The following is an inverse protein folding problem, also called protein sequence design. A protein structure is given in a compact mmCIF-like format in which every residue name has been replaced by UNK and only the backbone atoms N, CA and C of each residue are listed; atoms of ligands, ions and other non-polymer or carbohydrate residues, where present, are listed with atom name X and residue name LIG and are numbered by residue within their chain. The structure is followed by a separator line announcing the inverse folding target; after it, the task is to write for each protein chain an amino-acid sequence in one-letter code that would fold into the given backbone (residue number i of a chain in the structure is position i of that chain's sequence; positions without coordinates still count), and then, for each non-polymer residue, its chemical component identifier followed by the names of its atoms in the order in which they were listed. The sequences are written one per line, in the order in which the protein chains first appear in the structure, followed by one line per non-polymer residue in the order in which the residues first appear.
data_IF_615528886625
#
_entry.id   IF_615528886625
#
_cell.length_a   1.000
_cell.length_b   1.000
_cell.length_c   1.000
_cell.angle_alpha   90.00
_cell.angle_beta   90.00
_cell.angle_gamma   90.00
#
_symmetry.space_group_name_H-M   'P 1'
#
loop_
_entity.id
_entity.type
_entity.pdbx_description
1 polymer ?
#
# COMPACT_ATOMS: atom_id res chain seq x y z
N UNK A 1 -17.47 -50.18 -51.56
CA UNK A 1 -18.86 -50.86 -51.20
C UNK A 1 -18.83 -50.90 -49.85
N UNK A 2 -19.01 -49.84 -48.98
CA UNK A 2 -20.51 -49.49 -48.40
C UNK A 2 -20.65 -50.62 -46.74
N UNK A 3 -19.99 -49.86 -46.01
CA UNK A 3 -21.31 -49.55 -44.83
C UNK A 3 -20.97 -49.26 -43.48
N UNK A 4 -21.24 -48.38 -43.05
CA UNK A 4 -21.16 -47.47 -41.74
C UNK A 4 -21.44 -48.19 -40.51
N UNK A 5 -21.19 -47.96 -39.45
CA UNK A 5 -20.99 -47.96 -37.44
C UNK A 5 -21.67 -46.97 -37.33
N UNK A 6 -22.74 -47.04 -36.92
CA UNK A 6 -23.54 -46.31 -36.30
C UNK A 6 -23.45 -46.71 -34.39
N UNK A 7 -22.96 -45.87 -33.50
CA UNK A 7 -23.11 -46.38 -32.14
C UNK A 7 -24.33 -44.99 -31.79
N UNK A 8 -24.79 -45.54 -30.97
CA UNK A 8 -25.57 -43.79 -30.10
C UNK A 8 -24.85 -43.28 -28.82
N UNK A 9 -24.97 -41.95 -28.79
CA UNK A 9 -24.59 -41.29 -27.57
C UNK A 9 -25.52 -40.63 -26.64
N UNK A 10 -24.86 -41.77 -25.53
CA UNK A 10 -25.72 -40.89 -24.35
C UNK A 10 -25.69 -40.10 -23.70
N UNK A 11 -26.52 -38.96 -24.13
CA UNK A 11 -26.66 -37.66 -23.09
C UNK A 11 -27.03 -37.61 -21.88
N UNK A 12 -26.51 -37.61 -20.69
CA UNK A 12 -27.02 -37.96 -19.57
C UNK A 12 -26.86 -36.16 -19.15
N UNK A 13 -28.25 -36.04 -18.92
CA UNK A 13 -28.89 -34.86 -17.79
C UNK A 13 -28.67 -35.37 -16.59
N UNK A 14 -27.82 -34.17 -16.28
CA UNK A 14 -27.55 -34.23 -14.53
C UNK A 14 -29.02 -32.93 -14.31
N UNK A 15 -30.11 -33.46 -13.31
CA UNK A 15 -30.59 -32.27 -13.00
C UNK A 15 -30.38 -31.75 -11.88
N UNK A 16 -30.09 -30.49 -12.21
CA UNK A 16 -30.10 -29.57 -10.82
C UNK A 16 -31.13 -28.80 -9.89
N UNK A 17 -31.21 -29.58 -8.79
CA UNK A 17 -32.37 -29.47 -8.24
C UNK A 17 -31.97 -27.73 -7.78
N UNK A 18 -32.74 -26.61 -8.04
CA UNK A 18 -31.97 -25.79 -7.12
C UNK A 18 -33.57 -25.60 -6.28
N UNK A 19 -32.80 -25.83 -4.79
CA UNK A 19 -33.37 -25.87 -3.27
C UNK A 19 -33.37 -24.32 -3.31
N UNK A 20 -34.53 -23.28 -3.66
CA UNK A 20 -34.75 -22.15 -2.96
C UNK A 20 -34.74 -22.05 -1.25
N UNK A 21 -33.57 -21.44 -0.97
CA UNK A 21 -33.74 -21.17 0.45
C UNK A 21 -34.13 -19.73 0.23
N UNK A 22 -35.77 -19.32 0.80
CA UNK A 22 -35.82 -18.12 0.57
C UNK A 22 -35.30 -17.75 2.33
N UNK A 23 -34.20 -16.72 1.86
CA UNK A 23 -33.67 -16.22 2.57
C UNK A 23 -34.18 -14.96 2.48
N UNK A 24 -35.30 -14.17 3.24
CA UNK A 24 -35.86 -12.71 3.32
C UNK A 24 -34.81 -11.70 3.17
N UNK A 25 -33.83 -11.25 2.25
CA UNK A 25 -33.22 -10.01 2.37
C UNK A 25 -33.77 -8.93 3.47
N UNK A 26 -33.11 -8.47 4.16
CA UNK A 26 -33.09 -7.00 4.38
C UNK A 26 -32.66 -6.50 3.53
N UNK A 27 -33.77 -5.63 2.30
CA UNK A 27 -32.64 -4.97 1.70
C UNK A 27 -31.82 -3.85 1.78
N UNK A 28 -30.48 -3.95 2.73
CA UNK A 28 -29.96 -2.85 3.06
C UNK A 28 -29.10 -1.94 1.88
N UNK A 29 -29.77 -1.84 1.71
CA UNK A 29 -29.59 -0.75 0.20
C UNK A 29 -29.79 0.33 0.62
N UNK A 30 -28.87 1.23 0.71
CA UNK A 30 -29.58 2.86 0.81
C UNK A 30 -30.43 3.57 0.22
N UNK A 31 -31.28 3.76 0.13
CA UNK A 31 -32.33 4.47 -0.62
C UNK A 31 -31.86 5.85 -0.40
N UNK A 32 -31.68 6.21 -2.35
CA UNK A 32 -30.51 6.93 -3.08
C UNK A 32 -31.90 8.97 -2.25
N UNK A 33 -33.18 8.27 -1.88
CA UNK A 33 -33.64 9.90 -1.70
C UNK A 33 -32.52 10.65 -0.72
N UNK A 34 -32.65 12.36 -1.72
CA UNK A 34 -31.73 13.12 -1.14
C UNK A 34 -32.35 13.16 -0.16
N UNK A 35 -33.60 13.39 0.42
CA UNK A 35 -34.11 13.80 1.86
C UNK A 35 -33.97 12.95 3.35
N UNK A 36 -33.08 11.55 2.98
CA UNK A 36 -32.20 11.37 3.98
C UNK A 36 -31.03 11.86 4.53
N UNK A 37 -30.44 12.71 3.59
CA UNK A 37 -29.54 13.15 3.88
C UNK A 37 -29.82 14.32 5.07
N UNK A 38 -29.01 15.10 5.80
CA UNK A 38 -28.63 16.51 6.46
C UNK A 38 -27.62 17.10 5.90
N UNK A 39 -27.91 18.26 6.07
CA UNK A 39 -26.56 19.41 5.71
C UNK A 39 -25.88 19.57 6.94
N UNK A 40 -24.57 20.16 7.23
CA UNK A 40 -24.16 20.79 8.41
C UNK A 40 -22.64 21.38 8.12
N UNK A 41 -21.75 22.02 8.92
CA UNK A 41 -20.46 22.45 9.00
C UNK A 41 -19.72 22.69 10.18
N UNK A 42 -18.72 22.59 10.57
CA UNK A 42 -18.36 23.34 11.95
C UNK A 42 -18.67 25.19 12.61
N UNK A 43 -19.52 25.57 11.30
CA UNK A 43 -19.73 27.27 11.79
C UNK A 43 -20.75 27.24 10.86
N UNK A 44 -21.71 28.24 11.10
CA UNK A 44 -22.34 28.63 9.78
C UNK A 44 -22.18 29.63 8.52
N UNK A 45 -20.98 30.66 9.30
CA UNK A 45 -20.13 31.27 7.89
C UNK A 45 -19.38 30.56 7.30
N UNK A 46 -19.15 29.54 7.30
CA UNK A 46 -18.47 28.65 6.78
C UNK A 46 -18.76 27.82 5.47
N UNK A 47 -20.23 27.38 5.69
CA UNK A 47 -21.09 26.78 5.06
C UNK A 47 -21.01 26.88 3.54
N UNK A 48 -21.11 25.58 2.65
CA UNK A 48 -20.87 25.86 1.11
C UNK A 48 -22.61 26.17 0.54
N UNK A 49 -22.93 26.11 -0.47
CA UNK A 49 -24.34 25.62 -0.75
C UNK A 49 -24.58 24.42 -0.89
N UNK A 50 -25.59 24.19 -0.51
CA UNK A 50 -26.20 22.37 -0.71
C UNK A 50 -27.50 22.25 -1.64
N UNK A 51 -27.29 21.66 -2.36
CA UNK A 51 -28.35 20.96 -3.24
C UNK A 51 -28.48 19.61 -3.67
N UNK A 52 -29.46 19.21 -3.94
CA UNK A 52 -29.86 17.60 -4.34
C UNK A 52 -30.58 17.53 -5.72
N UNK A 53 -30.76 16.56 -6.48
CA UNK A 53 -30.78 16.12 -7.50
C UNK A 53 -31.29 14.72 -7.62
N UNK A 54 -32.73 14.03 -7.83
CA UNK A 54 -33.12 12.53 -8.15
C UNK A 54 -32.39 12.55 -9.01
N UNK A 55 -31.91 12.92 -10.28
CA UNK A 55 -31.30 12.69 -11.39
C UNK A 55 -29.58 12.83 -11.82
N UNK A 56 -28.66 11.93 -11.49
CA UNK A 56 -27.12 12.55 -11.82
C UNK A 56 -26.62 11.36 -11.48
N UNK A 57 -25.36 11.62 -11.35
CA UNK A 57 -24.47 10.49 -11.35
C UNK A 57 -24.08 9.84 -12.51
N UNK A 58 -22.86 8.43 -12.77
CA UNK A 58 -22.74 7.64 -13.81
C UNK A 58 -23.57 6.78 -13.92
N UNK A 59 -24.91 6.49 -13.28
CA UNK A 59 -25.54 5.53 -13.25
C UNK A 59 -27.15 5.98 -13.04
N UNK A 60 -26.97 7.27 -13.49
CA UNK A 60 -28.38 8.13 -13.38
C UNK A 60 -29.08 8.43 -11.70
N UNK A 61 -28.68 7.81 -10.93
CA UNK A 61 -29.27 8.14 -9.47
C UNK A 61 -29.10 9.34 -9.15
N UNK A 62 -29.62 9.23 -7.76
CA UNK A 62 -29.76 10.65 -6.69
C UNK A 62 -28.52 11.66 -6.74
N UNK A 63 -28.45 12.73 -6.77
CA UNK A 63 -27.12 13.44 -6.64
C UNK A 63 -26.67 14.30 -5.20
N UNK A 64 -25.99 14.41 -4.59
CA UNK A 64 -25.86 15.96 -3.38
C UNK A 64 -25.08 16.36 -3.84
N UNK A 65 -25.33 17.45 -4.06
CA UNK A 65 -24.13 18.91 -4.34
C UNK A 65 -23.92 19.66 -3.18
N UNK A 66 -22.39 20.20 -2.98
CA UNK A 66 -21.48 21.11 -1.93
C UNK A 66 -21.39 22.05 -3.10
N UNK A 67 -21.23 23.46 -3.25
CA UNK A 67 -20.97 23.93 -4.06
C UNK A 67 -20.12 25.54 -3.03
N UNK A 68 -18.79 26.17 -3.47
CA UNK A 68 -18.56 27.08 -2.81
C UNK A 68 -18.29 28.23 -3.80
N UNK A 69 -18.74 29.71 -3.18
CA UNK A 69 -18.67 30.43 -4.01
C UNK A 69 -17.26 30.97 -4.13
N UNK A 70 -16.43 32.55 -4.29
CA UNK A 70 -15.48 32.79 -4.32
C UNK A 70 -14.65 33.31 -2.51
N UNK A 71 -15.43 32.64 -1.86
CA UNK A 71 -14.51 32.31 -0.58
C UNK A 71 -13.83 31.30 -0.14
N UNK A 72 -12.90 31.03 0.32
CA UNK A 72 -11.83 30.37 0.54
C UNK A 72 -11.90 29.96 2.12
N UNK A 73 -11.59 28.34 2.08
CA UNK A 73 -12.02 27.89 2.93
C UNK A 73 -13.40 27.64 3.82
N UNK A 74 -14.39 27.40 2.92
CA UNK A 74 -15.57 26.48 3.06
C UNK A 74 -15.50 25.24 3.53
N UNK A 75 -16.43 25.36 4.26
CA UNK A 75 -16.32 23.63 5.29
C UNK A 75 -17.48 23.15 5.47
N UNK A 76 -18.08 22.07 4.87
CA UNK A 76 -19.18 21.65 5.54
C UNK A 76 -19.68 20.00 4.73
N UNK A 77 -20.96 19.58 4.92
CA UNK A 77 -21.04 17.67 4.79
C UNK A 77 -22.36 18.07 4.24
N UNK A 78 -22.65 16.63 3.58
CA UNK A 78 -24.05 15.75 3.59
C UNK A 78 -23.50 14.81 4.75
N UNK A 79 -24.49 14.19 5.59
CA UNK A 79 -24.22 13.62 6.53
C UNK A 79 -25.88 12.59 6.87
N UNK A 80 -25.59 11.00 6.86
CA UNK A 80 -26.61 10.23 7.07
C UNK A 80 -26.11 9.09 7.69
N UNK A 81 -27.03 9.01 8.55
CA UNK A 81 -26.94 7.67 9.71
C UNK A 81 -27.84 6.35 9.60
N UNK A 82 -27.42 5.22 9.36
CA UNK A 82 -28.02 4.22 9.26
C UNK A 82 -27.31 2.86 10.33
N UNK A 83 -28.61 2.33 10.80
CA UNK A 83 -28.46 0.90 11.84
C UNK A 83 -27.28 -0.16 10.91
N UNK A 84 -26.61 -0.46 11.59
CA UNK A 84 -25.42 -1.83 11.35
C UNK A 84 -25.20 -2.33 12.41
N UNK A 85 -24.64 -3.92 11.92
CA UNK A 85 -24.56 -4.91 12.83
C UNK A 85 -22.96 -4.66 12.88
N UNK A 86 -22.80 -5.02 14.47
CA UNK A 86 -21.09 -5.21 15.25
C UNK A 86 -20.86 -6.35 15.10
N UNK A 87 -19.47 -6.22 14.33
CA UNK A 87 -18.65 -7.28 14.16
C UNK A 87 -18.62 -8.12 12.47
N UNK A 88 -19.26 -7.17 11.95
CA UNK A 88 -19.66 -7.66 10.27
C UNK A 88 -18.59 -6.75 9.63
N UNK A 89 -18.65 -7.30 8.50
CA UNK A 89 -18.10 -6.06 7.23
C UNK A 89 -18.84 -5.57 6.44
N UNK A 90 -18.34 -4.57 5.97
CA UNK A 90 -18.73 -3.55 4.94
C UNK A 90 -18.57 -3.31 4.35
N UNK A 91 -18.92 -3.01 2.85
CA UNK A 91 -18.28 -2.33 1.69
C UNK A 91 -18.84 -1.10 1.69
N UNK A 92 -18.35 0.23 1.52
CA UNK A 92 -18.64 1.15 1.51
C UNK A 92 -18.33 1.89 -0.17
N UNK A 93 -19.49 2.40 -0.47
CA UNK A 93 -18.77 2.81 -1.88
C UNK A 93 -19.43 4.30 -2.16
N UNK A 94 -19.27 5.29 -3.38
CA UNK A 94 -19.50 6.31 -3.49
C UNK A 94 -19.18 6.85 -5.21
N UNK A 95 -19.82 7.42 -6.03
CA UNK A 95 -19.42 8.21 -6.72
C UNK A 95 -19.07 9.67 -6.65
N UNK A 96 -17.78 10.31 -6.98
CA UNK A 96 -17.32 11.55 -6.40
C UNK A 96 -16.80 12.03 -7.79
N UNK A 97 -17.53 13.46 -8.28
CA UNK A 97 -16.70 14.09 -9.30
C UNK A 97 -16.76 16.14 -8.48
N UNK A 98 -15.38 16.47 -8.32
CA UNK A 98 -14.89 17.63 -8.33
C UNK A 98 -14.62 17.83 -9.21
N UNK A 99 -15.18 19.26 -9.75
CA UNK A 99 -14.92 20.43 -10.45
C UNK A 99 -14.58 21.96 -9.80
N UNK A 100 -13.43 22.38 -10.79
CA UNK A 100 -13.14 23.91 -10.29
C UNK A 100 -11.78 23.61 -9.92
N UNK A 101 -11.34 24.71 -8.89
CA UNK A 101 -9.66 24.76 -8.17
C UNK A 101 -9.17 24.29 -7.51
N UNK A 102 -10.43 23.12 -6.40
CA UNK A 102 -9.69 22.33 -5.59
C UNK A 102 -9.04 20.88 -5.61
N UNK A 103 -8.34 20.54 -4.57
CA UNK A 103 -7.38 19.66 -4.35
C UNK A 103 -8.53 18.29 -4.14
N UNK A 104 -8.93 17.53 -5.12
CA UNK A 104 -9.72 16.95 -4.94
C UNK A 104 -9.59 15.96 -3.74
N UNK A 105 -8.58 15.21 -3.58
CA UNK A 105 -8.29 14.36 -2.07
C UNK A 105 -8.33 15.10 -0.92
N UNK A 106 -8.01 16.37 -1.23
CA UNK A 106 -8.61 17.54 0.44
C UNK A 106 -9.68 17.78 0.56
N UNK A 107 -10.70 18.14 -0.53
CA UNK A 107 -11.64 18.84 -0.31
C UNK A 107 -13.05 18.13 -0.48
N UNK A 108 -12.89 17.09 -1.20
CA UNK A 108 -13.83 15.68 -1.26
C UNK A 108 -13.45 14.90 -0.44
N UNK A 109 -14.21 14.04 0.53
CA UNK A 109 -13.81 13.36 1.66
C UNK A 109 -14.89 12.84 1.94
N UNK A 110 -14.94 11.33 1.67
CA UNK A 110 -15.92 10.34 2.53
C UNK A 110 -14.97 9.87 3.78
N UNK A 111 -16.14 9.99 5.14
CA UNK A 111 -16.19 9.19 6.24
C UNK A 111 -17.31 8.49 6.63
N UNK A 112 -16.89 7.70 7.31
CA UNK A 112 -17.51 6.69 8.21
C UNK A 112 -17.19 6.71 9.67
N UNK A 113 -18.49 7.02 9.98
CA UNK A 113 -18.21 7.12 12.03
C UNK A 113 -18.82 5.88 12.72
N UNK A 114 -18.48 5.08 12.70
CA UNK A 114 -18.78 3.70 13.64
C UNK A 114 -19.20 4.50 14.62
N UNK A 115 -20.69 3.98 15.57
CA UNK A 115 -21.62 4.41 16.12
C UNK A 115 -21.77 3.15 16.89
N UNK A 116 -22.03 3.20 18.82
CA UNK A 116 -22.69 2.64 19.44
C UNK A 116 -23.93 3.12 19.89
N UNK A 117 -24.89 2.32 20.81
CA UNK A 117 -26.26 2.40 21.17
C UNK A 117 -26.26 3.90 21.72
N UNK A 118 -25.52 4.35 22.23
CA UNK A 118 -25.73 5.52 22.77
C UNK A 118 -25.16 7.07 22.00
N UNK A 119 -24.64 6.49 20.35
CA UNK A 119 -24.07 7.59 19.40
C UNK A 119 -22.23 7.92 19.84
N UNK A 120 -22.01 7.32 19.88
CA UNK A 120 -20.39 7.39 21.01
C UNK A 120 -19.72 6.53 19.78
N UNK A 121 -18.66 6.56 19.54
CA UNK A 121 -17.84 6.16 19.14
C UNK A 121 -17.36 4.64 19.70
N UNK A 122 -17.25 3.74 19.47
CA UNK A 122 -17.03 2.40 20.04
C UNK A 122 -15.71 1.84 20.42
N UNK A 123 -15.11 1.22 20.78
CA UNK A 123 -13.64 0.57 21.08
C UNK A 123 -14.01 -0.47 19.69
N UNK A 124 -12.47 -0.72 19.33
CA UNK A 124 -12.19 -2.16 18.63
C UNK A 124 -12.00 -2.71 19.44
N UNK A 125 -12.43 -4.23 18.86
CA UNK A 125 -12.08 -5.71 19.34
C UNK A 125 -10.83 -6.15 19.51
N UNK A 126 -10.01 -5.31 18.68
CA UNK A 126 -8.80 -5.73 18.98
C UNK A 126 -7.81 -5.11 19.88
N UNK A 127 -6.58 -5.35 20.11
CA UNK A 127 -5.56 -4.80 21.09
C UNK A 127 -4.99 -4.36 20.06
N UNK A 128 -4.20 -3.04 20.20
CA UNK A 128 -3.68 -2.34 19.66
C UNK A 128 -2.21 -2.58 19.21
N UNK A 129 -1.38 -2.73 18.12
CA UNK A 129 -0.04 -3.96 17.97
C UNK A 129 0.93 -2.36 18.16
N UNK A 130 0.47 -1.11 17.98
CA UNK A 130 1.03 0.32 17.97
C UNK A 130 2.18 -0.15 19.77
N UNK A 131 3.40 0.40 19.51
CA UNK A 131 4.24 0.49 20.39
C UNK A 131 3.88 1.94 21.32
N UNK A 132 2.98 2.64 21.05
CA UNK A 132 2.05 3.57 22.00
C UNK A 132 1.05 2.72 22.84
N UNK A 133 0.77 2.94 24.01
CA UNK A 133 -0.82 2.44 24.46
C UNK A 133 -0.47 1.04 24.34
N UNK A 134 0.30 0.14 24.41
CA UNK A 134 0.54 -0.97 23.97
C UNK A 134 -0.39 -1.65 24.67
N UNK A 135 -1.45 -2.99 23.98
CA UNK A 135 -2.34 -3.99 25.17
C UNK A 135 -3.72 -2.77 25.18
N UNK A 136 -4.21 -2.04 24.84
CA UNK A 136 -5.40 -1.13 24.70
C UNK A 136 -6.20 -1.62 23.92
N UNK A 137 -7.39 -1.06 23.75
CA UNK A 137 -8.39 -1.09 23.05
C UNK A 137 -8.44 0.01 22.31
N UNK A 138 -8.30 0.39 20.69
CA UNK A 138 -7.85 1.87 20.09
C UNK A 138 -9.89 2.39 19.99
N UNK A 139 -9.82 3.56 20.23
CA UNK A 139 -11.45 3.98 19.85
C UNK A 139 -11.13 3.99 18.43
N UNK A 140 -12.55 3.80 17.95
CA UNK A 140 -13.20 3.97 16.14
C UNK A 140 -13.24 5.36 15.76
N UNK A 141 -12.00 5.65 14.99
CA UNK A 141 -11.76 6.86 14.73
C UNK A 141 -12.74 6.54 13.43
N UNK A 142 -12.53 7.75 12.46
CA UNK A 142 -13.25 7.71 11.00
C UNK A 142 -12.40 6.91 9.84
N UNK A 143 -13.47 5.94 9.23
CA UNK A 143 -12.50 5.47 8.46
C UNK A 143 -12.42 6.38 7.03
N UNK A 144 -11.56 6.04 5.79
CA UNK A 144 -11.30 6.87 5.18
C UNK A 144 -11.65 6.22 3.46
N UNK A 145 -12.42 6.08 3.37
CA UNK A 145 -12.59 5.23 1.63
C UNK A 145 -11.68 5.98 0.70
N UNK A 146 -11.04 4.50 0.25
CA UNK A 146 -10.17 5.24 -0.84
C UNK A 146 -10.21 5.51 -2.42
N UNK A 147 -9.40 6.03 -3.28
CA UNK A 147 -10.04 6.38 -4.44
C UNK A 147 -10.04 5.39 -5.36
N UNK A 148 -11.14 4.74 -6.05
CA UNK A 148 -10.85 3.43 -7.06
C UNK A 148 -10.71 3.49 -8.65
N UNK A 149 -11.72 3.24 -8.65
CA UNK A 149 -11.99 3.61 -10.34
C UNK A 149 -12.33 4.54 -11.18
N UNK A 150 -11.97 4.83 -12.38
CA UNK A 150 -12.71 6.20 -13.03
C UNK A 150 -12.72 6.01 -13.68
N UNK A 151 -14.23 6.83 -13.79
CA UNK A 151 -15.03 7.10 -15.09
C UNK A 151 -15.51 8.14 -15.63
N UNK A 152 -15.18 8.68 -16.76
CA UNK A 152 -14.98 10.43 -16.97
C UNK A 152 -14.28 11.01 -15.89
N UNK A 153 -15.55 12.07 -15.47
CA UNK A 153 -14.98 12.91 -14.60
C UNK A 153 -14.88 12.34 -13.35
N UNK A 154 -15.87 10.91 -12.74
CA UNK A 154 -16.10 10.42 -11.85
C UNK A 154 -15.05 9.50 -11.42
N UNK A 155 -14.92 9.85 -10.12
CA UNK A 155 -13.92 8.88 -9.18
C UNK A 155 -14.65 7.89 -8.35
N UNK A 156 -14.77 6.35 -8.04
CA UNK A 156 -15.62 5.49 -7.13
C UNK A 156 -14.23 5.56 -6.08
N UNK A 157 -15.12 6.53 -5.09
CA UNK A 157 -14.66 6.14 -3.01
C UNK A 157 -15.21 5.03 -3.01
N UNK A 158 -14.12 3.92 -2.36
CA UNK A 158 -14.63 2.72 -1.88
C UNK A 158 -13.85 2.18 -0.65
N UNK A 159 -14.12 1.13 0.00
CA UNK A 159 -13.27 0.81 1.02
C UNK A 159 -14.29 -0.53 1.83
N UNK A 160 -13.53 -1.68 2.61
CA UNK A 160 -14.12 -2.49 3.12
C UNK A 160 -13.36 -2.63 4.88
N UNK A 161 -14.62 -2.42 5.43
CA UNK A 161 -13.90 -1.89 6.59
C UNK A 161 -15.05 -2.59 7.34
N UNK A 162 -14.52 -2.84 8.83
CA UNK A 162 -14.90 -3.97 9.99
C UNK A 162 -15.74 -2.92 10.86
N UNK A 163 -17.22 -3.20 10.99
CA UNK A 163 -17.70 -2.55 12.41
C UNK A 163 -17.18 -2.46 13.37
N UNK A 164 -16.75 -2.16 14.27
CA UNK A 164 -17.01 -2.42 16.08
C UNK A 164 -17.83 -3.75 16.32
N UNK A 165 -17.33 -4.46 17.47
CA UNK A 165 -18.67 -5.44 17.76
C UNK A 165 -19.73 -4.50 18.66
N UNK A 166 -19.23 -3.52 19.46
CA UNK A 166 -20.42 -2.68 19.79
C UNK A 166 -20.92 -1.44 19.34
N UNK A 167 -20.55 -1.60 17.95
CA UNK A 167 -20.99 -0.78 17.10
C UNK A 167 -22.44 -1.53 16.43
N UNK A 168 -23.48 -0.34 16.63
CA UNK A 168 -25.03 -0.41 15.62
C UNK A 168 -25.36 0.85 15.39
N UNK A 169 -24.75 1.80 14.75
CA UNK A 169 -25.07 2.63 13.68
C UNK A 169 -23.57 2.89 12.88
N UNK A 170 -23.60 3.58 11.65
CA UNK A 170 -22.83 4.01 10.24
C UNK A 170 -23.20 5.30 10.39
N UNK A 171 -22.38 6.50 11.12
CA UNK A 171 -22.88 7.65 10.59
C UNK A 171 -21.58 7.92 9.45
N UNK A 172 -22.24 8.27 8.29
CA UNK A 172 -21.60 8.79 6.34
C UNK A 172 -21.78 9.91 6.63
N UNK A 173 -20.34 10.60 6.60
CA UNK A 173 -20.26 11.94 6.36
C UNK A 173 -19.50 11.76 4.39
N UNK A 174 -20.37 13.12 3.79
CA UNK A 174 -19.44 13.40 2.49
C UNK A 174 -19.09 15.18 2.63
N UNK A 175 -17.98 15.43 3.04
CA UNK A 175 -17.13 16.13 3.28
C UNK A 175 -16.99 17.33 2.00
N UNK A 176 -17.23 18.55 1.95
CA UNK A 176 -16.35 19.66 1.33
C UNK A 176 -15.73 20.18 2.29
N UNK A 177 -13.96 20.99 1.85
CA UNK A 177 -13.51 21.57 2.54
C UNK A 177 -12.37 22.28 1.71
N UNK A 178 -11.93 23.77 1.99
CA UNK A 178 -11.23 24.32 1.96
C UNK A 178 -10.78 24.75 1.02
N UNK A 179 -11.74 25.10 -0.16
CA UNK A 179 -12.06 25.50 -1.49
C UNK A 179 -12.98 26.60 -1.73
N UNK A 180 -12.62 27.42 -2.36
CA UNK A 180 -13.00 28.57 -3.75
C UNK A 180 -13.39 27.83 -4.70
N UNK A 181 -14.17 28.30 -5.35
CA UNK A 181 -15.02 28.24 -7.04
C UNK A 181 -15.18 26.73 -7.41
N UNK A 182 -15.08 25.87 -5.99
CA UNK A 182 -15.47 24.38 -6.75
C UNK A 182 -16.76 23.83 -6.31
N UNK A 183 -16.79 23.07 -7.18
CA UNK A 183 -18.21 22.03 -6.82
C UNK A 183 -17.86 20.73 -6.63
N UNK A 184 -18.24 19.87 -5.51
CA UNK A 184 -18.84 18.28 -5.48
C UNK A 184 -20.02 18.05 -5.23
N UNK A 185 -19.71 17.05 -5.93
CA UNK A 185 -21.01 16.05 -6.43
C UNK A 185 -20.60 14.79 -5.97
N UNK A 186 -21.98 14.01 -5.07
CA UNK A 186 -21.43 12.61 -4.68
C UNK A 186 -22.91 11.72 -5.31
N UNK A 187 -22.85 11.01 -5.49
CA UNK A 187 -23.30 9.88 -6.17
C UNK A 187 -24.04 8.29 -5.53
N UNK A 188 -24.73 7.48 -5.66
CA UNK A 188 -24.58 6.36 -5.62
C UNK A 188 -23.88 5.96 -4.49
N UNK A 189 -24.05 6.68 -3.23
CA UNK A 189 -23.73 6.38 -2.08
C UNK A 189 -24.71 4.62 -1.37
N UNK A 190 -22.93 4.19 -0.94
CA UNK A 190 -23.74 2.68 -0.25
C UNK A 190 -22.55 2.55 0.74
N UNK A 191 -23.32 1.64 1.58
CA UNK A 191 -22.51 0.75 2.78
C UNK A 191 -23.38 -0.43 2.86
N UNK A 192 -22.95 -1.43 2.27
CA UNK A 192 -23.35 -3.03 2.14
C UNK A 192 -22.65 -3.88 2.98
N UNK A 193 -23.32 -4.44 3.73
CA UNK A 193 -22.93 -5.98 4.28
C UNK A 193 -21.93 -6.94 3.31
N UNK A 194 -20.88 -7.06 3.76
CA UNK A 194 -19.81 -7.78 2.72
C UNK A 194 -19.18 -9.23 3.77
N UNK A 195 -18.75 -10.21 3.16
CA UNK A 195 -17.75 -11.37 3.81
C UNK A 195 -16.25 -10.66 3.64
N UNK A 196 -16.03 -10.91 5.23
CA UNK A 196 -14.53 -10.67 5.62
C UNK A 196 -13.91 -10.99 4.67
N UNK A 197 -13.25 -9.67 4.02
CA UNK A 197 -11.56 -9.61 2.79
C UNK A 197 -10.63 -11.05 3.55
N UNK A 198 -10.08 -11.28 2.58
CA UNK A 198 -9.31 -12.99 2.43
C UNK A 198 -7.97 -12.09 3.50
N UNK A 199 -7.33 -12.86 4.45
CA UNK A 199 -5.89 -12.36 4.69
C UNK A 199 -4.83 -12.16 3.85
N UNK A 200 -3.74 -11.27 4.01
CA UNK A 200 -3.15 -10.82 2.97
C UNK A 200 -1.85 -11.39 3.46
N UNK A 201 -1.43 -12.43 4.25
CA UNK A 201 -0.18 -12.89 5.18
C UNK A 201 0.75 -12.95 3.73
N UNK A 202 2.06 -12.25 4.16
CA UNK A 202 3.16 -12.16 3.17
C UNK A 202 4.34 -12.52 3.64
N UNK A 203 5.58 -13.78 3.47
CA UNK A 203 6.67 -13.70 4.10
C UNK A 203 8.14 -12.66 3.24
N UNK A 204 8.17 -12.05 4.05
CA UNK A 204 9.57 -10.96 3.73
C UNK A 204 10.55 -11.56 4.11
N UNK A 205 11.67 -12.21 3.41
CA UNK A 205 12.85 -12.16 3.81
C UNK A 205 14.15 -11.18 3.49
N UNK A 206 14.55 -11.11 4.47
CA UNK A 206 16.40 -10.16 3.75
C UNK A 206 17.61 -11.06 4.07
N UNK A 207 18.67 -10.74 3.40
CA UNK A 207 19.75 -11.55 3.56
C UNK A 207 21.04 -10.61 3.99
N UNK A 208 21.40 -11.25 4.93
CA UNK A 208 23.08 -10.69 5.66
C UNK A 208 24.47 -11.13 5.42
N UNK A 209 24.64 -10.27 3.94
CA UNK A 209 25.35 -11.05 3.11
C UNK A 209 26.73 -9.77 2.73
N UNK A 210 28.18 -9.71 3.27
CA UNK A 210 29.09 -9.50 2.42
C UNK A 210 29.98 -10.09 1.36
N UNK A 211 29.64 -10.21 -0.03
CA UNK A 211 30.02 -11.04 -1.66
C UNK A 211 31.57 -10.76 -0.97
N UNK A 212 32.35 -11.01 -0.23
CA UNK A 212 34.04 -10.54 -0.43
C UNK A 212 34.84 -11.44 -1.00
N UNK A 213 34.69 -12.65 -1.27
CA UNK A 213 34.87 -13.90 -1.87
C UNK A 213 34.54 -13.93 -3.34
N UNK A 214 34.01 -12.95 -3.94
CA UNK A 214 33.67 -12.90 -5.45
C UNK A 214 34.48 -11.90 -5.80
N UNK A 215 35.69 -12.38 -7.10
CA UNK A 215 36.15 -11.23 -8.25
C UNK A 215 35.52 -10.54 -9.11
N UNK A 216 34.38 -11.43 -9.82
CA UNK A 216 33.72 -10.57 -10.61
C UNK A 216 32.01 -9.94 -10.28
N UNK A 217 31.52 -9.55 -10.84
CA UNK A 217 30.05 -9.13 -10.83
C UNK A 217 29.53 -10.30 -10.76
N UNK A 218 29.69 -11.71 -11.81
CA UNK A 218 29.17 -12.60 -11.60
C UNK A 218 28.98 -13.79 -10.43
N UNK A 219 30.61 -13.00 -9.74
CA UNK A 219 31.17 -14.27 -8.90
C UNK A 219 30.35 -13.71 -7.50
N UNK A 220 30.19 -12.21 -7.25
CA UNK A 220 29.31 -11.84 -6.23
C UNK A 220 27.54 -12.42 -6.20
N UNK A 221 27.62 -12.33 -7.44
CA UNK A 221 26.08 -12.40 -7.80
C UNK A 221 25.79 -14.04 -7.46
N UNK A 222 26.88 -14.65 -7.66
CA UNK A 222 26.24 -16.75 -7.49
C UNK A 222 26.71 -16.64 -5.86
N UNK A 223 27.66 -15.98 -4.82
CA UNK A 223 27.70 -15.92 -3.70
C UNK A 223 26.07 -15.79 -2.91
N UNK A 224 24.85 -15.52 -3.40
CA UNK A 224 23.49 -15.11 -2.52
C UNK A 224 22.76 -15.83 -3.52
N UNK A 225 23.28 -17.34 -4.34
CA UNK A 225 22.34 -18.18 -4.26
C UNK A 225 21.79 -19.18 -3.90
N UNK A 226 22.19 -19.77 -2.75
CA UNK A 226 22.44 -20.66 -1.95
C UNK A 226 21.24 -19.54 -0.64
N UNK A 227 21.86 -18.55 -0.31
CA UNK A 227 21.23 -17.72 0.75
C UNK A 227 19.63 -17.53 0.06
N UNK A 228 19.55 -17.31 -0.99
CA UNK A 228 17.89 -16.73 -1.86
C UNK A 228 17.23 -18.23 -1.59
N UNK A 229 18.01 -19.39 -2.17
CA UNK A 229 17.49 -20.81 -1.67
C UNK A 229 16.73 -21.18 -0.35
N UNK A 230 17.53 -20.46 0.60
CA UNK A 230 17.24 -21.00 2.35
C UNK A 230 16.10 -20.11 2.71
N UNK A 231 15.87 -18.50 1.69
CA UNK A 231 15.23 -17.87 2.01
C UNK A 231 13.50 -18.72 1.08
N UNK A 232 13.81 -19.06 0.09
CA UNK A 232 12.88 -19.90 -0.42
C UNK A 232 12.27 -20.99 0.61
N UNK A 233 13.01 -21.82 0.70
CA UNK A 233 13.07 -23.30 1.61
C UNK A 233 11.73 -22.99 2.98
N UNK A 234 11.91 -21.65 3.14
CA UNK A 234 11.17 -20.75 4.35
C UNK A 234 9.96 -20.27 3.53
N UNK A 235 9.98 -20.20 2.65
CA UNK A 235 8.36 -19.52 1.54
C UNK A 235 8.09 -17.96 1.81
N UNK A 236 9.57 -17.59 1.66
CA UNK A 236 9.77 -16.01 1.69
C UNK A 236 8.87 -16.13 -0.42
N UNK A 237 8.41 -14.49 -0.18
CA UNK A 237 7.15 -13.83 -1.28
C UNK A 237 8.63 -12.77 -1.79
N UNK A 238 9.02 -12.69 -0.69
CA UNK A 238 10.04 -11.40 -1.17
C UNK A 238 11.59 -11.74 -0.69
N UNK A 239 12.50 -11.36 -1.30
CA UNK A 239 13.78 -11.35 -0.67
C UNK A 239 14.41 -9.85 -1.20
N UNK A 240 14.67 -9.45 0.12
CA UNK A 240 15.59 -7.98 -0.13
C UNK A 240 17.32 -8.51 0.04
N UNK A 241 18.30 -8.29 -1.15
CA UNK A 241 19.70 -8.25 -1.17
C UNK A 241 20.27 -6.79 -0.85
N UNK A 242 21.99 -6.86 -0.54
CA UNK A 242 22.21 -5.42 -0.12
C UNK A 242 22.24 -4.40 -1.30
N UNK A 243 22.73 -3.37 -0.97
CA UNK A 243 23.10 -2.25 -1.82
C UNK A 243 24.40 -2.88 -2.52
N UNK A 244 24.73 -2.44 -3.60
CA UNK A 244 25.61 -2.27 -4.78
C UNK A 244 26.66 -3.38 -4.61
N UNK A 245 25.58 -4.66 -4.90
CA UNK A 245 26.62 -6.27 -4.23
C UNK A 245 27.89 -5.97 -4.95
N UNK A 246 27.53 -5.72 -6.24
CA UNK A 246 28.72 -6.15 -7.65
C UNK A 246 29.69 -5.05 -7.15
N UNK A 247 29.66 -4.46 -6.79
CA UNK A 247 30.87 -3.17 -6.41
C UNK A 247 31.52 -3.49 -4.94
N UNK A 248 30.97 -4.08 -3.90
CA UNK A 248 31.59 -4.39 -2.65
C UNK A 248 33.04 -4.53 -2.44
N UNK A 249 33.50 -4.41 -2.00
CA UNK A 249 35.57 -4.83 -1.77
C UNK A 249 35.94 -4.99 -3.86
N UNK A 250 35.30 -4.06 -4.61
CA UNK A 250 35.96 -4.86 -6.26
C UNK A 250 36.94 -4.46 -6.45
N UNK A 251 37.79 -3.57 -5.40
CA UNK A 251 39.11 -2.56 -5.72
C UNK A 251 39.19 -2.11 -7.05
N UNK A 252 38.00 -1.40 -7.61
CA UNK A 252 37.62 -0.47 -8.34
C UNK A 252 36.46 0.47 -8.66
N UNK A 253 36.73 1.26 -9.53
CA UNK A 253 35.74 2.65 -9.80
C UNK A 253 33.76 1.88 -10.19
N UNK A 254 33.23 2.68 -9.46
CA UNK A 254 32.18 2.21 -9.62
C UNK A 254 31.17 1.85 -10.76
N UNK A 255 32.08 2.58 -11.86
CA UNK A 255 31.62 2.73 -13.00
C UNK A 255 31.82 1.73 -13.63
N UNK A 256 32.92 1.15 -13.80
CA UNK A 256 33.84 -0.23 -14.11
C UNK A 256 32.97 -2.09 -13.40
N UNK A 257 31.83 -1.78 -12.62
CA UNK A 257 31.27 -2.44 -11.96
C UNK A 257 30.15 -2.76 -12.49
N UNK A 258 29.60 -1.64 -13.06
CA UNK A 258 28.54 -1.01 -13.60
C UNK A 258 27.89 -1.79 -15.21
N UNK A 259 26.80 -2.35 -14.61
CA UNK A 259 26.39 -3.14 -16.06
C UNK A 259 24.69 -2.52 -16.67
N UNK A 260 24.20 -2.53 -17.59
CA UNK A 260 23.08 -2.33 -18.39
C UNK A 260 21.73 -3.12 -17.75
N UNK A 261 20.18 -2.66 -17.11
CA UNK A 261 19.91 -2.52 -16.62
C UNK A 261 18.39 -3.29 -17.70
N UNK A 262 18.29 -4.44 -18.40
CA UNK A 262 18.19 -5.47 -18.06
C UNK A 262 19.65 -5.75 -18.42
N UNK A 263 20.15 -6.88 -17.52
CA UNK A 263 22.07 -7.30 -18.18
C UNK A 263 22.23 -8.18 -17.06
N UNK A 264 23.35 -8.65 -17.27
CA UNK A 264 23.67 -10.06 -16.73
C UNK A 264 23.32 -10.46 -15.34
N UNK A 265 23.93 -9.50 -14.60
CA UNK A 265 23.42 -9.78 -12.56
C UNK A 265 21.78 -9.83 -12.37
N UNK A 266 21.07 -8.84 -13.16
CA UNK A 266 19.40 -8.98 -13.81
C UNK A 266 19.11 -10.52 -14.11
N UNK A 267 19.99 -10.81 -15.05
CA UNK A 267 19.15 -12.27 -15.37
C UNK A 267 19.79 -13.04 -15.26
N UNK A 268 20.68 -13.25 -14.20
CA UNK A 268 20.67 -14.48 -13.17
C UNK A 268 19.97 -14.17 -11.93
N UNK A 269 19.99 -13.21 -11.26
CA UNK A 269 18.58 -12.96 -10.00
C UNK A 269 17.05 -13.42 -10.65
N UNK A 270 17.07 -13.06 -12.22
CA UNK A 270 16.20 -13.47 -12.73
C UNK A 270 15.35 -14.96 -12.81
N UNK A 271 16.56 -15.67 -13.10
CA UNK A 271 16.39 -17.28 -12.99
C UNK A 271 16.53 -17.53 -11.94
N UNK A 272 17.12 -17.44 -10.18
CA UNK A 272 16.90 -17.64 -9.33
C UNK A 272 15.16 -16.84 -9.08
N UNK A 273 14.98 -16.06 -9.00
CA UNK A 273 13.47 -15.64 -9.26
C UNK A 273 12.18 -16.32 -9.71
N UNK A 274 12.65 -16.75 -10.83
CA UNK A 274 11.87 -17.90 -11.49
C UNK A 274 11.87 -18.94 -10.95
N UNK A 275 12.42 -19.79 -10.77
CA UNK A 275 13.22 -20.95 -10.02
C UNK A 275 13.02 -21.16 -8.54
N UNK A 276 12.69 -19.97 -7.76
CA UNK A 276 11.98 -20.30 -6.55
C UNK A 276 10.82 -19.64 -6.54
N UNK A 277 9.93 -19.28 -7.81
CA UNK A 277 8.76 -18.75 -7.57
C UNK A 277 8.17 -17.36 -6.36
N UNK A 278 9.32 -16.52 -6.09
CA UNK A 278 9.24 -15.46 -5.28
C UNK A 278 9.87 -14.27 -5.90
N UNK A 279 9.63 -13.02 -5.23
CA UNK A 279 10.44 -11.51 -5.93
C UNK A 279 11.81 -11.48 -4.92
N UNK A 280 13.00 -10.79 -5.92
CA UNK A 280 13.80 -10.61 -5.44
C UNK A 280 14.02 -9.17 -5.72
N UNK A 281 14.53 -8.59 -4.88
CA UNK A 281 15.11 -7.03 -4.62
C UNK A 281 16.71 -7.21 -4.96
N UNK A 282 17.42 -7.01 -5.77
CA UNK A 282 19.11 -6.46 -5.72
C UNK A 282 19.02 -5.32 -6.38
N UNK A 283 20.33 -4.78 -4.72
CA UNK A 283 20.61 -3.51 -5.03
C UNK A 283 22.17 -3.48 -5.89
N UNK A 284 22.36 -3.16 -7.21
CA UNK A 284 23.20 -2.90 -8.55
C UNK A 284 23.78 -1.45 -8.80
N UNK A 285 24.96 -1.50 -9.42
CA UNK A 285 25.35 -0.27 -10.28
C UNK A 285 24.31 -0.82 -12.03
N UNK A 286 23.95 -0.03 -12.53
CA UNK A 286 23.37 0.46 -13.73
C UNK A 286 24.39 1.57 -14.90
N UNK A 287 24.33 0.99 -15.81
CA UNK A 287 25.10 1.96 -16.50
C UNK A 287 24.13 2.23 -17.62
N UNK A 288 23.73 3.33 -17.83
CA UNK A 288 22.51 3.99 -18.92
C UNK A 288 23.35 5.13 -19.51
N UNK A 289 24.08 4.25 -20.93
CA UNK A 289 24.96 5.48 -21.61
C UNK A 289 26.14 5.89 -20.77
N UNK A 290 26.55 7.06 -21.14
CA UNK A 290 27.60 7.61 -20.21
C UNK A 290 26.94 7.77 -19.03
N UNK A 291 26.18 7.08 -18.24
CA UNK A 291 25.64 7.78 -16.76
C UNK A 291 25.74 6.60 -15.79
N UNK A 292 26.19 6.28 -15.17
CA UNK A 292 25.96 5.33 -14.34
C UNK A 292 24.81 5.78 -12.64
N UNK A 293 24.27 4.57 -12.61
CA UNK A 293 22.99 4.78 -11.58
C UNK A 293 23.26 3.63 -9.82
N UNK A 294 23.55 3.92 -8.77
CA UNK A 294 22.84 3.42 -7.75
C UNK A 294 21.47 2.90 -7.88
N UNK A 295 21.41 1.57 -7.99
CA UNK A 295 19.66 1.06 -8.63
C UNK A 295 19.21 -0.21 -7.49
N UNK A 296 18.39 -0.31 -7.05
CA UNK A 296 17.22 -0.99 -7.11
C UNK A 296 16.61 -1.65 -7.76
N UNK A 297 16.37 -3.63 -8.07
CA UNK A 297 16.08 -4.15 -8.98
C UNK A 297 14.83 -4.74 -8.80
N UNK A 298 14.11 -4.64 -9.04
CA UNK A 298 12.90 -6.00 -8.56
C UNK A 298 12.71 -6.94 -9.73
N UNK A 299 12.89 -7.95 -9.58
CA UNK A 299 12.89 -9.78 -10.26
C UNK A 299 11.61 -10.06 -9.97
N UNK A 300 10.81 -10.32 -11.07
CA UNK A 300 9.49 -11.39 -10.54
C UNK A 300 9.46 -12.54 -10.67
N UNK A 301 8.85 -13.66 -10.52
CA UNK A 301 8.69 -14.73 -10.06
C UNK A 301 8.75 -15.40 -11.64
N UNK A 302 8.39 -14.53 -12.61
CA UNK A 302 8.42 -14.98 -14.20
C UNK A 302 9.83 -15.12 -14.44
N UNK A 303 10.68 -14.74 -13.76
CA UNK A 303 12.23 -14.07 -14.13
C UNK A 303 12.36 -12.96 -14.65
N UNK A 304 11.51 -12.20 -15.13
CA UNK A 304 11.61 -11.00 -15.77
C UNK A 304 11.78 -9.48 -14.40
N UNK A 305 12.59 -8.49 -15.03
CA UNK A 305 12.63 -7.57 -14.38
C UNK A 305 11.03 -6.80 -14.86
N UNK A 306 10.74 -6.60 -13.10
CA UNK A 306 9.48 -6.41 -12.99
C UNK A 306 9.21 -4.71 -12.54
N UNK A 307 10.61 -4.12 -12.37
CA UNK A 307 11.01 -2.92 -12.04
C UNK A 307 12.22 -2.25 -11.42
N UNK A 308 12.50 -1.40 -11.63
CA UNK A 308 13.62 -0.46 -10.95
C UNK A 308 13.38 0.80 -10.42
N UNK A 309 14.28 1.00 -9.63
CA UNK A 309 14.47 2.13 -8.80
C UNK A 309 16.05 3.09 -8.57
N UNK A 310 16.07 4.12 -9.54
CA UNK A 310 17.50 4.91 -9.06
C UNK A 310 17.28 5.42 -7.74
N UNK A 311 18.33 5.19 -7.16
CA UNK A 311 18.92 6.18 -6.17
C UNK A 311 18.70 7.30 -5.86
N UNK A 312 17.80 8.60 -5.27
CA UNK A 312 17.34 9.82 -5.39
C UNK A 312 18.43 10.72 -4.62
N UNK A 313 18.71 10.25 -3.38
CA UNK A 313 19.40 11.06 -2.89
C UNK A 313 21.39 10.57 -2.74
N UNK A 314 21.91 11.18 -2.99
CA UNK A 314 23.46 10.52 -3.22
C UNK A 314 24.31 11.14 -1.57
N UNK A 315 25.12 10.14 -1.59
CA UNK A 315 26.05 10.56 -0.43
C UNK A 315 27.18 11.52 -1.15
N UNK A 316 27.78 12.31 -0.67
CA UNK A 316 29.38 12.90 -1.12
C UNK A 316 30.02 11.79 -2.26
N UNK A 317 30.19 10.81 -1.76
CA UNK A 317 31.30 9.45 -2.33
C UNK A 317 30.60 9.31 -3.58
N UNK A 318 29.61 9.51 -3.67
CA UNK A 318 28.88 9.05 -4.83
C UNK A 318 28.66 9.94 -6.12
N UNK A 319 28.31 11.18 -5.64
CA UNK A 319 28.51 12.73 -6.51
C UNK A 319 30.11 13.03 -7.11
N UNK A 320 30.98 12.79 -5.76
CA UNK A 320 32.14 12.94 -6.41
C UNK A 320 33.00 11.73 -7.36
N UNK A 321 31.96 10.18 -7.53
CA UNK A 321 32.47 9.41 -8.48
C UNK A 321 31.58 9.54 -9.63
N UNK A 322 30.86 10.76 -9.73
CA UNK A 322 29.99 10.64 -10.85
C UNK A 322 28.76 9.31 -11.21
N UNK A 323 28.35 9.15 -9.97
CA UNK A 323 26.81 8.15 -9.95
C UNK A 323 25.92 9.55 -9.99
N UNK A 324 24.52 9.41 -11.12
CA UNK A 324 23.62 10.26 -11.41
C UNK A 324 22.70 9.78 -10.33
N UNK A 325 21.86 10.69 -10.32
CA UNK A 325 20.57 11.09 -9.22
C UNK A 325 19.48 10.52 -10.12
N UNK A 326 18.36 9.50 -9.12
CA UNK A 326 17.15 9.35 -9.58
C UNK A 326 16.34 10.55 -9.33
N UNK A 327 14.60 10.41 -9.92
CA UNK A 327 14.29 11.63 -9.68
C UNK A 327 12.65 11.08 -9.63
N UNK A 328 12.23 9.71 -9.54
CA UNK A 328 10.99 8.99 -8.82
C UNK A 328 11.05 8.37 -8.25
N UNK A 329 9.84 7.95 -7.36
CA UNK A 329 9.36 7.25 -6.53
C UNK A 329 8.48 6.00 -7.33
N UNK A 330 8.39 5.67 -7.70
CA UNK A 330 8.01 4.16 -8.10
C UNK A 330 7.49 3.55 -7.86
N UNK A 331 6.32 2.51 -7.82
CA UNK A 331 5.66 1.53 -6.41
C UNK A 331 5.38 0.64 -7.73
N UNK A 332 5.66 -0.82 -7.28
CA UNK A 332 5.58 -1.86 -8.36
C UNK A 332 4.46 -2.82 -7.77
N UNK A 333 3.08 -3.32 -8.56
CA UNK A 333 2.44 -4.29 -8.23
C UNK A 333 3.03 -5.55 -8.18
N UNK A 334 2.76 -6.04 -6.92
CA UNK A 334 3.03 -7.59 -6.60
C UNK A 334 2.09 -8.23 -6.41
N UNK A 335 1.89 -9.89 -6.48
CA UNK A 335 1.13 -10.73 -5.69
C UNK A 335 0.93 -10.49 -4.55
N UNK A 336 1.57 -10.08 -3.57
CA UNK A 336 1.49 -9.44 -2.45
C UNK A 336 0.92 -8.19 -2.14
N UNK A 337 1.05 -7.18 -2.68
CA UNK A 337 0.50 -6.01 -2.51
C UNK A 337 1.60 -5.23 -3.38
N UNK A 338 1.87 -3.62 -3.07
CA UNK A 338 2.39 -2.61 -3.56
C UNK A 338 3.61 -2.62 -2.66
N UNK A 339 4.90 -3.16 -3.74
CA UNK A 339 6.57 -3.00 -3.53
C UNK A 339 7.00 -1.17 -3.74
N UNK A 340 7.57 -0.48 -2.63
CA UNK A 340 8.58 0.79 -2.93
C UNK A 340 9.96 0.13 -2.71
N UNK A 341 10.89 0.71 -3.44
CA UNK A 341 11.82 0.71 -3.10
C UNK A 341 12.74 1.85 -2.94
N UNK A 342 13.99 1.68 -1.83
CA UNK A 342 14.70 2.95 -1.79
C UNK A 342 16.38 2.05 -1.51
N UNK A 343 17.12 3.14 -1.29
CA UNK A 343 18.36 2.66 -1.35
C UNK A 343 19.31 3.97 -0.52
N UNK A 344 20.17 2.77 0.83
CA UNK A 344 21.00 3.22 0.94
C UNK A 344 20.74 4.56 1.86
N UNK A 345 21.73 6.15 1.55
CA UNK A 345 21.61 7.33 1.74
C UNK A 345 20.28 8.44 1.71
N UNK A 346 19.01 7.19 0.98
CA UNK A 346 17.99 7.66 0.76
C UNK A 346 16.94 7.96 2.34
N UNK A 347 17.59 6.67 2.89
CA UNK A 347 16.86 6.38 4.25
C UNK A 347 17.18 7.56 5.37
N UNK A 348 18.18 8.96 5.01
CA UNK A 348 18.20 10.07 5.94
C UNK A 348 16.99 11.26 5.32
N UNK A 349 16.20 10.60 4.56
CA UNK A 349 15.54 11.71 3.62
C UNK A 349 14.34 11.17 3.84
N UNK A 350 13.55 11.84 4.94
CA UNK A 350 11.78 11.46 4.72
C UNK A 350 11.04 11.54 3.67
N UNK A 351 11.57 12.70 2.84
CA UNK A 351 10.54 12.78 1.26
C UNK A 351 10.26 11.06 0.85
N UNK A 352 11.41 11.01 0.87
CA UNK A 352 11.81 9.58 -0.27
C UNK A 352 10.83 8.53 0.49
N UNK A 353 10.62 8.02 1.71
CA UNK A 353 9.48 6.84 1.83
C UNK A 353 8.23 7.91 1.95
N UNK A 354 8.30 9.08 2.17
CA UNK A 354 7.04 9.60 2.53
C UNK A 354 6.12 9.92 0.54
N UNK A 355 7.42 10.14 -0.61
CA UNK A 355 7.08 9.50 -1.90
C UNK A 355 6.38 8.40 -2.35
N UNK A 356 7.55 7.51 -1.85
CA UNK A 356 6.71 5.72 -2.46
C UNK A 356 5.23 5.38 -1.26
N UNK A 357 4.98 6.07 0.06
CA UNK A 357 3.69 5.47 0.68
C UNK A 357 2.61 6.47 0.10
N UNK A 358 3.05 7.51 -0.65
CA UNK A 358 1.69 8.89 -1.33
C UNK A 358 1.37 7.79 -2.25
N UNK A 359 2.67 7.17 -3.27
CA UNK A 359 2.25 6.29 -4.59
C UNK A 359 1.58 4.74 -4.23
N UNK A 360 1.51 4.41 -2.85
CA UNK A 360 0.93 3.77 -2.51
C UNK A 360 1.55 2.23 -1.59
N UNK A 361 2.47 2.38 -1.47
CA UNK A 361 3.85 1.22 -1.32
C UNK A 361 3.37 0.67 0.74
N UNK A 362 3.05 -0.69 0.18
CA UNK A 362 2.77 -1.17 1.66
C UNK A 362 3.99 -1.77 2.25
N UNK A 363 5.10 -2.19 1.35
CA UNK A 363 6.41 -2.55 1.88
C UNK A 363 7.38 -1.99 1.08
N UNK A 364 8.35 -1.50 2.10
CA UNK A 364 9.45 -0.61 0.85
C UNK A 364 10.83 -1.82 1.09
N UNK A 365 11.43 -2.12 0.16
CA UNK A 365 12.51 -2.94 0.50
C UNK A 365 13.60 -1.97 0.03
N UNK A 366 14.80 -2.06 1.04
CA UNK A 366 15.86 -1.00 1.30
C UNK A 366 17.12 -1.61 1.40
N UNK A 367 17.48 -2.33 0.38
CA UNK A 367 19.09 -2.37 0.21
C UNK A 367 19.74 -0.91 0.62
N UNK A 368 20.62 -1.47 1.70
CA UNK A 368 21.81 -0.60 2.22
C UNK A 368 22.99 -1.19 2.91
N UNK A 369 23.90 -0.08 2.27
CA UNK A 369 25.36 -0.07 3.16
C UNK A 369 25.53 0.22 4.28
N UNK A 370 25.17 1.45 4.73
CA UNK A 370 25.07 1.96 6.06
C UNK A 370 23.88 3.43 6.54
N UNK A 371 23.01 2.93 7.37
CA UNK A 371 22.19 4.26 7.20
C UNK A 371 22.38 4.32 9.34
N UNK A 372 20.89 4.16 9.61
CA UNK A 372 20.47 4.22 11.00
C UNK A 372 19.51 3.22 10.84
N UNK A 373 19.44 2.45 11.89
CA UNK A 373 18.40 1.59 12.09
C UNK A 373 16.98 2.34 12.60
N UNK A 374 17.34 3.11 13.65
CA UNK A 374 15.96 4.41 14.21
C UNK A 374 15.38 4.77 13.36
N UNK A 375 16.31 5.92 12.11
CA UNK A 375 15.42 6.05 10.75
C UNK A 375 15.10 4.91 9.56
N UNK A 376 15.03 3.59 9.79
CA UNK A 376 14.71 2.34 8.83
C UNK A 376 13.29 2.15 9.89
N UNK A 377 13.80 2.80 10.80
CA UNK A 377 12.18 2.34 12.12
C UNK A 377 11.36 3.42 11.83
N UNK A 378 11.79 4.55 11.73
CA UNK A 378 10.92 6.48 11.79
C UNK A 378 10.11 6.05 10.02
N UNK A 379 11.29 5.66 9.02
CA UNK A 379 10.50 5.48 7.88
C UNK A 379 9.32 4.52 7.61
N UNK A 380 9.41 3.82 8.59
CA UNK A 380 8.16 2.61 8.67
C UNK A 380 7.09 3.32 9.38
N UNK A 381 7.48 3.51 10.78
CA UNK A 381 6.30 4.53 11.55
C UNK A 381 5.66 5.78 10.83
N UNK A 382 6.09 6.33 10.22
CA UNK A 382 5.49 7.57 9.97
C UNK A 382 4.91 7.82 8.65
N UNK A 383 5.33 6.17 8.17
CA UNK A 383 4.88 6.14 6.69
C UNK A 383 3.43 5.08 6.74
N UNK A 384 3.51 4.19 7.87
CA UNK A 384 2.36 3.10 8.11
C UNK A 384 3.11 1.51 7.13
N UNK A 385 4.32 1.79 6.71
CA UNK A 385 4.69 0.34 5.60
C UNK A 385 5.54 -0.01 6.37
N UNK A 386 5.87 -1.45 5.94
CA UNK A 386 6.70 -2.26 6.45
C UNK A 386 7.82 -1.85 5.41
N UNK A 387 9.19 -2.02 6.02
CA UNK A 387 10.24 -2.11 5.47
C UNK A 387 11.27 -2.98 5.80
N UNK A 388 11.77 -3.68 4.62
CA UNK A 388 12.51 -4.76 4.83
C UNK A 388 14.07 -4.39 4.22
N UNK A 389 15.06 -4.06 5.67
CA UNK A 389 16.61 -3.63 5.17
C UNK A 389 17.10 -4.60 4.88
N UNK A 390 18.22 -4.90 3.97
CA UNK A 390 19.47 -5.77 4.17
C UNK A 390 20.05 -4.44 3.74
N UNK A 391 21.75 -5.35 4.26
CA UNK A 391 23.09 -4.57 4.74
C UNK A 391 23.94 -6.11 5.09
N UNK A 392 25.12 -5.44 4.91
CA UNK A 392 26.00 -6.11 5.41
C UNK A 392 27.05 -5.95 6.41
N UNK A 393 27.21 -4.90 6.92
CA UNK A 393 27.34 -4.09 8.24
C UNK A 393 27.59 -5.33 9.07
N UNK A 394 29.08 -5.18 9.75
CA UNK A 394 28.66 -5.69 11.36
C UNK A 394 27.73 -5.41 12.18
N UNK A 395 26.92 -6.26 12.62
CA UNK A 395 26.14 -6.32 13.15
C UNK A 395 26.13 -5.33 14.49
N UNK A 396 27.45 -5.83 14.91
CA UNK A 396 27.92 -4.77 16.70
C UNK A 396 27.64 -3.32 16.31
N UNK A 397 28.47 -2.97 15.03
CA UNK A 397 28.38 -1.47 15.08
C UNK A 397 27.08 -1.29 15.10
N UNK A 398 26.35 -1.17 15.30
CA UNK A 398 24.74 -0.88 15.58
C UNK A 398 24.55 0.47 14.13
N UNK A 399 25.08 0.30 12.88
CA UNK A 399 25.58 1.45 12.47
C UNK A 399 24.09 1.12 11.00
N UNK A 400 23.98 -0.27 10.69
CA UNK A 400 22.56 -0.55 10.08
C UNK A 400 22.08 -2.38 10.38
N UNK A 401 20.60 -2.52 10.46
CA UNK A 401 20.60 -4.05 10.15
C UNK A 401 20.03 -4.42 9.65
N UNK A 402 20.23 -5.88 9.37
CA UNK A 402 19.53 -6.64 7.99
C UNK A 402 18.62 -6.95 9.03
N UNK A 403 16.84 -6.80 9.08
CA UNK A 403 15.70 -6.74 9.46
C UNK A 403 14.47 -6.41 8.71
N UNK A 404 13.13 -7.04 9.13
CA UNK A 404 11.63 -6.34 8.71
C UNK A 404 11.57 -5.57 10.14
N UNK A 405 11.20 -4.39 10.01
CA UNK A 405 10.01 -3.39 10.49
C UNK A 405 8.82 -3.46 9.89
N UNK A 406 7.90 -3.28 11.49
CA UNK A 406 6.43 -3.32 10.97
C UNK A 406 6.27 -2.31 10.50
N UNK A 407 5.18 -1.88 10.97
CA UNK A 407 4.32 -0.14 10.51
C UNK A 407 4.38 0.58 11.45
N UNK A 408 4.55 0.07 12.37
CA UNK A 408 4.87 0.90 13.87
C UNK A 408 6.65 0.98 13.93
N UNK A 409 7.68 0.90 12.70
CA UNK A 409 9.05 0.64 13.31
C UNK A 409 9.32 -0.55 14.48
N UNK A 410 8.94 -1.33 15.14
CA UNK A 410 8.97 -2.56 15.44
C UNK A 410 9.93 -3.10 14.30
N UNK A 411 11.11 -3.41 15.00
CA UNK A 411 11.98 -4.92 14.12
C UNK A 411 10.94 -6.08 14.56
N UNK A 412 10.67 -6.46 13.94
CA UNK A 412 10.34 -8.64 13.78
C UNK A 412 10.99 -9.59 13.82
N UNK A 413 12.74 -9.28 12.94
CA UNK A 413 13.34 -9.69 12.81
C UNK A 413 14.69 -9.33 12.40
N UNK A 414 15.77 -10.12 12.75
CA UNK A 414 17.51 -8.86 12.69
C UNK A 414 17.80 -10.47 12.40
N UNK A 415 19.16 -9.93 11.76
CA UNK A 415 20.59 -10.57 11.51
C UNK A 415 21.15 -10.38 12.85
N UNK A 416 22.14 -11.65 13.45
CA UNK A 416 23.23 -11.54 13.93
C UNK A 416 24.11 -11.75 13.49
N UNK A 417 24.74 -12.33 12.43
CA UNK A 417 25.68 -12.75 11.84
C UNK A 417 26.07 -12.71 10.23
N UNK A 418 26.69 -12.51 9.56
CA UNK A 418 26.95 -13.03 8.46
C UNK A 418 26.74 -13.96 7.89
N UNK A 419 25.83 -14.04 6.66
CA UNK A 419 24.78 -15.20 5.90
C UNK A 419 23.51 -15.41 7.03
N UNK A 420 23.13 -14.66 7.64
CA UNK A 420 22.03 -15.07 8.08
C UNK A 420 21.00 -14.50 7.24
N UNK A 421 19.54 -15.15 6.80
CA UNK A 421 18.49 -15.01 5.89
C UNK A 421 17.94 -14.68 7.25
N UNK A 422 16.65 -13.35 7.18
CA UNK A 422 15.98 -13.27 8.35
C UNK A 422 14.75 -13.44 7.96
N UNK A 423 13.94 -13.60 8.30
CA UNK A 423 12.04 -13.53 7.57
C UNK A 423 11.48 -13.68 8.69
N UNK A 424 10.44 -12.67 8.94
CA UNK A 424 9.16 -12.28 9.24
C UNK A 424 7.69 -12.36 8.23
N UNK A 425 7.17 -13.32 8.60
CA UNK A 425 5.33 -13.05 8.44
C UNK A 425 4.75 -11.59 8.44
N UNK A 426 3.81 -10.63 7.94
CA UNK A 426 3.30 -9.74 7.98
C UNK A 426 2.13 -10.18 7.58
N UNK A 427 0.79 -9.58 8.03
CA UNK A 427 -1.12 -9.51 6.96
C UNK A 427 -0.71 -8.06 6.65
N UNK A 428 -0.51 -7.97 5.60
CA UNK A 428 -0.98 -6.32 4.80
C UNK A 428 -2.38 -5.93 4.70
N UNK A 429 -3.18 -7.00 5.00
CA UNK A 429 -4.81 -6.79 5.08
C UNK A 429 -5.38 -6.33 6.53
N UNK A 430 -4.31 -5.91 7.43
CA UNK A 430 -5.23 -5.67 8.53
C UNK A 430 -4.40 -4.27 8.66
N UNK A 431 -5.49 -3.56 8.88
CA UNK A 431 -4.99 -1.75 9.24
C UNK A 431 -4.23 -1.58 10.55
N UNK A 432 -3.09 -0.92 10.76
CA UNK A 432 -2.44 -0.35 11.98
C UNK A 432 -2.78 0.85 12.49
N UNK A 433 -4.05 0.59 13.80
CA UNK A 433 -4.63 1.48 14.20
C UNK A 433 -4.00 1.97 15.22
N UNK A 434 -3.99 3.55 15.13
CA UNK A 434 -3.75 4.56 16.12
C UNK A 434 -4.66 5.21 17.32
N UNK A 435 -4.72 4.94 18.31
CA UNK A 435 -5.52 5.29 19.39
C UNK A 435 -6.58 6.55 19.11
N UNK A 436 -5.72 7.43 18.19
CA UNK A 436 -6.52 9.36 18.46
C UNK A 436 -6.48 9.27 16.82
N UNK A 437 -6.25 8.44 15.62
CA UNK A 437 -5.98 9.34 14.34
C UNK A 437 -6.12 7.79 13.23
N UNK A 438 -6.75 6.84 13.86
CA UNK A 438 -7.72 5.04 13.36
C UNK A 438 -6.09 4.63 12.65
N UNK A 439 -6.95 4.24 11.26
CA UNK A 439 -6.00 4.33 10.22
C UNK A 439 -5.18 5.06 9.43
N UNK A 440 -3.83 5.65 10.29
CA UNK A 440 -3.42 7.14 9.92
C UNK A 440 -2.97 6.84 7.97
N UNK A 441 -2.90 5.31 7.82
CA UNK A 441 -2.17 5.22 6.37
C UNK A 441 -3.57 5.86 5.17
N UNK A 442 -4.50 5.78 5.48
CA UNK A 442 -5.62 6.23 4.86
C UNK A 442 -6.15 7.73 5.18
N UNK A 443 -5.23 7.95 6.14
CA UNK A 443 -5.61 9.44 6.11
C UNK A 443 -4.09 9.80 4.96
N UNK A 444 -3.18 9.66 5.30
CA UNK A 444 -1.57 10.06 4.40
C UNK A 444 -2.22 11.17 2.70
N UNK A 445 -2.91 10.32 2.46
CA UNK A 445 -2.93 10.91 1.31
C UNK A 445 -3.89 12.34 1.36
N UNK A 446 -5.32 12.41 2.24
CA UNK A 446 -6.14 13.14 2.47
C UNK A 446 -5.66 14.53 3.46
N UNK A 447 -4.81 14.24 4.02
CA UNK A 447 -3.93 14.99 5.24
C UNK A 447 -2.78 15.81 4.80
N UNK A 448 -2.37 15.40 4.00
CA UNK A 448 -0.86 15.51 3.92
C UNK A 448 -1.17 17.29 2.59
N UNK A 449 0.00 18.09 2.94
CA UNK A 449 0.20 19.34 2.13
C UNK A 449 0.41 18.93 0.65
N UNK A 450 -0.33 19.73 -0.20
CA UNK A 450 0.79 20.07 -1.85
C UNK A 450 2.28 19.88 -1.28
N UNK A 451 2.69 19.07 -2.32
CA UNK A 451 4.42 19.18 -2.41
C UNK A 451 4.75 20.39 -3.33
#
# INVERSE_FOLDING_TARGET
MLQQLLRPIFVGLAAVTWIAAACQGEDSSLSQSPAAWTTGGPRAELLPKFSSSDQGGPAGGGLLTAASDARDGLHGWWKRTIPVAGGRWYQFSAWRRVRGKAIARQTAVARIFWKDAKGNPPLHDFLARTTYREGERPRSEPEYPGDGEVQGEWVRTTGIFRCPEAGTQAEIELSFRWAADTTVDWSDVQLVPVEPPPARKVRLAAVHYAPADGQTNADKCRLFGPLVEQAAKQQAELVVLPETLTWYNAGKPAEECAEPVPGPSTQYFGELARQHNLYIVAGLLERDQHKVYNVAVLLGPDGKLAGKYRKVALPRTEIDGGITPGTEYPVFETRFGKLGMMVCYDGFFPEVARGLSRNGAEVIAFPVWGCNPLLAAARACENHTVVVSSTYTDPKSNWMITGVFDRDGRVLAKAEKQGDVVIAEVELGRPAVWHSLGDFRAEVLRHRPEP
#
